data_IF_486152132907
#
_entry.id   IF_486152132907
#
_cell.length_a   1.000
_cell.length_b   1.000
_cell.length_c   1.000
_cell.angle_alpha   90.00
_cell.angle_beta   90.00
_cell.angle_gamma   90.00
#
_symmetry.space_group_name_H-M   'P 1'
#
loop_
_entity.id
_entity.type
_entity.pdbx_description
1 polymer ?
#
# COMPACT_ATOMS: atom_id res chain seq x y z
N UNK A 1 -1.37 -14.09 1.00
CA UNK A 1 -0.11 -14.02 0.83
C UNK A 1 0.40 -14.49 2.23
N UNK A 2 -0.07 -13.73 2.98
CA UNK A 2 0.52 -13.78 4.77
C UNK A 2 0.59 -14.97 5.16
N UNK A 3 -0.81 -16.21 4.67
CA UNK A 3 -0.50 -17.48 5.09
C UNK A 3 0.16 -18.23 4.76
N UNK A 4 1.33 -18.21 2.60
CA UNK A 4 2.66 -18.65 2.43
C UNK A 4 3.14 -18.28 2.82
N UNK A 5 3.85 -17.01 3.38
CA UNK A 5 4.88 -16.74 3.96
C UNK A 5 5.21 -17.36 5.71
N UNK A 6 3.98 -17.19 6.28
CA UNK A 6 3.68 -18.27 7.60
C UNK A 6 3.91 -19.75 7.33
N UNK A 7 3.79 -20.10 6.46
CA UNK A 7 4.00 -21.34 5.78
C UNK A 7 5.77 -22.10 5.73
N UNK A 8 6.54 -20.45 4.84
CA UNK A 8 7.69 -20.92 4.55
C UNK A 8 8.37 -20.26 6.26
N UNK A 9 7.94 -19.65 6.87
CA UNK A 9 8.68 -19.53 8.30
C UNK A 9 8.23 -20.85 8.97
N UNK A 10 7.26 -21.41 9.16
CA UNK A 10 6.83 -22.86 9.78
C UNK A 10 7.88 -23.99 9.14
N UNK A 11 8.76 -24.17 8.06
CA UNK A 11 9.61 -25.07 7.74
C UNK A 11 10.81 -24.24 7.95
N UNK A 12 11.43 -23.34 8.76
CA UNK A 12 12.72 -22.80 9.25
C UNK A 12 13.16 -23.94 10.15
N UNK A 13 12.61 -24.76 10.70
CA UNK A 13 12.46 -25.37 12.07
C UNK A 13 13.63 -26.41 11.14
N UNK A 14 13.01 -27.23 9.89
CA UNK A 14 13.49 -28.22 9.32
C UNK A 14 14.59 -27.92 9.10
N UNK A 15 14.96 -26.52 8.29
CA UNK A 15 16.35 -26.30 7.62
C UNK A 15 17.46 -26.23 8.90
N UNK A 16 17.05 -25.29 10.08
CA UNK A 16 17.92 -25.72 11.50
C UNK A 16 17.81 -27.09 11.96
N UNK A 17 17.44 -27.85 12.16
CA UNK A 17 17.53 -29.60 12.10
C UNK A 17 18.48 -29.81 11.11
N UNK A 18 18.50 -29.95 9.91
CA UNK A 18 19.51 -30.05 8.35
C UNK A 18 20.67 -29.69 8.67
N UNK A 19 21.10 -28.70 9.35
CA UNK A 19 22.15 -27.95 9.47
C UNK A 19 23.15 -28.52 10.54
N UNK A 20 22.08 -29.12 11.80
CA UNK A 20 22.70 -29.87 13.20
C UNK A 20 22.51 -30.90 12.09
N UNK A 21 22.44 -31.85 11.46
CA UNK A 21 22.20 -32.79 10.71
C UNK A 21 23.70 -33.08 10.16
N UNK A 22 24.13 -32.11 9.10
CA UNK A 22 25.26 -32.30 8.24
C UNK A 22 26.71 -31.96 9.51
N UNK A 23 26.33 -30.68 10.65
CA UNK A 23 27.53 -31.08 11.97
C UNK A 23 27.64 -31.97 11.95
N UNK A 24 26.86 -33.21 12.22
CA UNK A 24 27.09 -34.35 12.81
C UNK A 24 27.89 -35.59 11.92
N UNK A 25 27.65 -35.18 10.47
CA UNK A 25 27.53 -36.51 9.07
C UNK A 25 29.80 -35.64 9.02
N UNK A 26 29.68 -34.18 9.53
CA UNK A 26 31.36 -33.67 8.98
C UNK A 26 31.94 -34.08 10.36
N UNK A 27 31.75 -34.61 11.25
CA UNK A 27 32.46 -34.80 12.74
C UNK A 27 32.37 -36.33 12.40
N UNK A 28 31.83 -37.03 12.07
CA UNK A 28 31.95 -38.47 11.61
C UNK A 28 33.02 -38.71 10.48
N UNK A 29 33.57 -38.20 9.90
CA UNK A 29 34.40 -38.06 8.63
C UNK A 29 33.56 -39.42 7.49
N UNK A 30 32.16 -38.89 7.32
CA UNK A 30 31.45 -39.57 6.77
C UNK A 30 32.13 -39.78 4.92
N UNK A 31 31.92 -40.56 4.63
CA UNK A 31 32.18 -41.07 2.98
C UNK A 31 31.26 -39.86 2.12
N UNK A 32 29.98 -39.73 2.32
CA UNK A 32 29.27 -38.94 1.80
C UNK A 32 28.89 -37.51 2.19
N UNK A 33 29.94 -36.87 3.42
CA UNK A 33 29.94 -35.72 3.75
C UNK A 33 30.03 -34.41 2.93
N UNK A 34 30.56 -34.70 1.87
CA UNK A 34 30.57 -33.64 0.73
C UNK A 34 29.67 -33.90 -0.64
N UNK A 35 28.69 -34.58 -0.66
CA UNK A 35 27.47 -34.54 -1.47
C UNK A 35 26.54 -34.17 -0.18
N UNK A 36 26.45 -34.46 1.08
CA UNK A 36 25.79 -33.86 1.73
C UNK A 36 25.60 -32.32 1.68
N UNK A 37 27.19 -32.02 2.17
CA UNK A 37 26.93 -30.46 1.88
C UNK A 37 26.66 -29.96 0.61
N UNK A 38 26.89 -30.41 -0.33
CA UNK A 38 26.39 -29.84 -1.84
C UNK A 38 24.93 -29.81 -2.02
N UNK A 39 24.61 -30.89 -1.52
CA UNK A 39 22.43 -31.14 -1.40
C UNK A 39 22.50 -29.48 -0.28
N UNK A 40 23.06 -29.47 0.76
CA UNK A 40 22.59 -28.35 1.95
C UNK A 40 22.49 -27.20 1.11
N UNK A 41 23.76 -26.78 0.26
CA UNK A 41 24.18 -25.66 -0.21
C UNK A 41 23.05 -25.22 -1.37
N UNK A 42 22.85 -26.23 -2.25
CA UNK A 42 21.72 -26.15 -3.22
C UNK A 42 20.30 -25.43 -2.36
N UNK A 43 20.13 -26.28 -1.53
CA UNK A 43 18.77 -25.77 -0.65
C UNK A 43 18.19 -24.69 -0.21
N UNK A 44 19.74 -24.12 0.38
CA UNK A 44 19.85 -22.77 1.33
C UNK A 44 19.71 -21.80 0.24
N UNK A 45 20.28 -22.14 -1.07
CA UNK A 45 20.33 -20.99 -2.22
C UNK A 45 19.25 -21.00 -2.72
N UNK A 46 18.28 -21.82 -2.93
CA UNK A 46 17.10 -21.89 -3.13
C UNK A 46 15.88 -21.51 -2.32
N UNK A 47 16.26 -21.38 -1.03
CA UNK A 47 15.43 -20.96 0.07
C UNK A 47 15.48 -19.48 0.31
N UNK A 48 16.97 -19.37 -0.02
CA UNK A 48 17.14 -17.54 -0.19
C UNK A 48 16.79 -17.05 -1.17
N UNK A 49 16.46 -17.26 -2.66
CA UNK A 49 15.63 -17.13 -3.77
C UNK A 49 14.12 -17.37 -3.24
N UNK A 50 13.33 -17.71 -2.69
CA UNK A 50 12.41 -17.81 -2.69
C UNK A 50 11.74 -17.02 -1.50
N UNK A 51 12.42 -16.82 -0.49
CA UNK A 51 12.45 -15.51 0.31
C UNK A 51 12.57 -14.50 -0.38
N UNK A 52 13.56 -14.06 -1.47
CA UNK A 52 13.48 -13.00 -1.81
C UNK A 52 12.49 -12.42 -2.85
N UNK A 53 11.87 -13.80 -3.86
CA UNK A 53 10.72 -13.66 -4.36
C UNK A 53 9.70 -13.22 -3.68
N UNK A 54 9.27 -13.80 -2.60
CA UNK A 54 8.00 -13.94 -1.75
C UNK A 54 8.24 -12.32 -0.70
N UNK A 55 9.28 -11.60 -0.53
CA UNK A 55 9.57 -10.22 -0.06
C UNK A 55 9.28 -9.40 -0.82
N UNK A 56 9.53 -9.53 -2.55
CA UNK A 56 9.55 -8.80 -3.56
C UNK A 56 7.66 -8.56 -3.88
N UNK A 57 7.38 -10.06 -3.53
CA UNK A 57 5.86 -9.74 -4.08
C UNK A 57 4.92 -9.20 -3.08
N UNK A 58 5.35 -9.59 -1.42
CA UNK A 58 4.42 -8.50 -1.01
C UNK A 58 5.08 -7.14 -0.57
N UNK A 59 5.66 -6.64 -0.74
CA UNK A 59 5.93 -5.36 -1.27
C UNK A 59 5.25 -4.62 -2.23
N UNK A 60 5.39 -5.29 -3.73
CA UNK A 60 3.70 -5.30 -4.84
C UNK A 60 2.33 -5.22 -4.06
N UNK A 61 1.99 -5.92 -3.36
CA UNK A 61 0.78 -6.33 -3.22
C UNK A 61 0.54 -4.97 -2.16
N UNK A 62 1.77 -4.88 -0.93
CA UNK A 62 1.40 -3.60 -0.42
C UNK A 62 1.45 -2.52 -0.92
N UNK A 63 2.13 -2.07 -2.16
CA UNK A 63 2.32 -1.00 -3.13
C UNK A 63 0.63 -0.74 -3.87
N UNK A 64 0.96 -1.82 -4.58
CA UNK A 64 -0.89 -2.16 -5.17
C UNK A 64 -2.45 -1.76 -4.36
N UNK A 65 -2.02 -2.27 -3.10
CA UNK A 65 -3.39 -2.24 -2.26
C UNK A 65 -3.44 -0.26 -1.70
N UNK A 66 -1.55 0.29 -1.16
CA UNK A 66 -2.24 1.26 -0.88
C UNK A 66 -2.56 2.61 -2.17
N UNK A 67 -2.02 2.00 -4.02
CA UNK A 67 -2.53 3.09 -4.35
C UNK A 67 -3.73 2.45 -4.59
N UNK A 68 -4.64 1.51 -4.69
CA UNK A 68 -6.24 1.35 -5.06
C UNK A 68 -6.88 2.31 -3.78
N UNK A 69 -6.24 2.45 -2.68
CA UNK A 69 -6.81 3.31 -1.85
C UNK A 69 -6.93 4.67 -2.01
N UNK A 70 -5.34 5.00 -2.60
CA UNK A 70 -5.25 6.05 -3.18
C UNK A 70 -6.43 6.87 -4.28
N UNK A 71 -6.73 5.44 -5.09
CA UNK A 71 -7.61 5.60 -6.17
C UNK A 71 -9.11 6.53 -5.66
N UNK A 72 -9.21 5.64 -4.83
CA UNK A 72 -10.78 5.87 -4.32
C UNK A 72 -10.85 6.88 -3.63
N UNK A 73 -9.65 7.31 -2.77
CA UNK A 73 -9.93 8.70 -2.25
C UNK A 73 -10.20 10.15 -2.79
N UNK A 74 -9.58 9.74 -4.00
CA UNK A 74 -9.39 10.58 -5.30
C UNK A 74 -10.62 10.91 -5.80
N UNK A 75 -11.48 9.43 -6.66
CA UNK A 75 -12.49 9.24 -6.76
C UNK A 75 -13.73 10.32 -5.78
N UNK A 76 -13.90 9.85 -4.40
CA UNK A 76 -14.79 10.39 -3.42
C UNK A 76 -14.21 11.63 -3.50
N UNK A 77 -13.33 12.58 -3.43
CA UNK A 77 -12.91 13.67 -2.89
C UNK A 77 -13.53 14.85 -4.45
N UNK A 78 -13.18 13.98 -5.66
CA UNK A 78 -13.49 14.41 -7.02
C UNK A 78 -14.72 15.06 -6.57
N UNK A 79 -16.12 13.57 -6.47
CA UNK A 79 -17.00 13.52 -6.49
C UNK A 79 -17.29 14.65 -5.09
N UNK A 80 -17.44 14.70 -4.15
CA UNK A 80 -17.33 15.60 -3.35
C UNK A 80 -17.21 17.31 -3.69
N UNK A 81 -16.08 17.41 -4.65
CA UNK A 81 -15.71 18.89 -5.08
C UNK A 81 -17.11 19.14 -6.16
N UNK A 82 -17.32 18.01 -6.63
CA UNK A 82 -18.58 17.94 -8.12
C UNK A 82 -19.83 18.46 -7.32
N UNK A 83 -19.93 18.17 -6.40
CA UNK A 83 -21.40 18.15 -5.47
C UNK A 83 -21.02 19.57 -4.73
N UNK A 84 -20.62 19.95 -4.22
CA UNK A 84 -19.85 21.29 -3.99
C UNK A 84 -19.81 22.44 -4.67
N UNK A 85 -19.26 22.21 -6.07
CA UNK A 85 -19.51 23.31 -7.28
C UNK A 85 -21.35 23.76 -7.40
N UNK A 86 -21.85 22.84 -7.48
CA UNK A 86 -23.19 22.61 -7.84
C UNK A 86 -24.10 23.75 -6.98
N UNK A 87 -23.53 23.34 -5.44
CA UNK A 87 -24.13 24.43 -4.11
C UNK A 87 -23.61 25.71 -4.33
N UNK A 88 -22.35 25.85 -4.67
CA UNK A 88 -21.44 27.27 -5.08
C UNK A 88 -22.03 28.06 -6.07
N UNK A 89 -22.33 26.90 -6.69
CA UNK A 89 -23.30 28.30 -8.54
C UNK A 89 -24.55 28.53 -8.45
N UNK A 90 -25.43 27.54 -6.80
CA UNK A 90 -26.86 27.94 -7.21
C UNK A 90 -27.27 29.55 -7.38
N UNK A 91 -27.90 29.79 -7.70
CA UNK A 91 -28.43 31.24 -8.13
C UNK A 91 -29.50 31.92 -7.23
N UNK A 92 -29.89 30.96 -6.27
CA UNK A 92 -31.08 31.18 -5.18
C UNK A 92 -30.75 32.34 -4.10
N UNK A 93 -29.48 32.76 -3.94
CA UNK A 93 -29.77 34.27 -3.72
C UNK A 93 -30.30 35.58 -4.18
N UNK A 94 -30.56 35.16 -5.88
CA UNK A 94 -31.65 36.11 -6.43
C UNK A 94 -32.88 36.45 -5.89
N UNK A 95 -33.26 35.10 -5.11
CA UNK A 95 -35.11 35.43 -4.39
C UNK A 95 -34.52 36.01 -2.96
N UNK A 96 -35.38 37.26 -2.67
CA UNK A 96 -34.67 37.91 -1.26
C UNK A 96 -35.91 36.94 -0.34
N UNK A 97 -36.37 35.76 -0.58
CA UNK A 97 -37.48 35.37 0.50
C UNK A 97 -36.08 34.33 1.47
N UNK A 98 -36.61 33.81 2.52
CA UNK A 98 -35.73 33.28 3.43
C UNK A 98 -34.33 33.43 2.66
N UNK A 99 -33.80 34.18 3.29
CA UNK A 99 -32.00 35.41 3.46
C UNK A 99 -31.63 34.30 4.87
N UNK A 100 -32.53 33.99 5.79
CA UNK A 100 -31.51 34.04 7.01
C UNK A 100 -31.40 32.48 6.71
N UNK A 101 -32.50 31.34 6.52
CA UNK A 101 -32.22 30.19 5.88
C UNK A 101 -30.67 29.89 4.77
N UNK A 102 -30.76 30.78 3.71
CA UNK A 102 -29.54 30.86 3.04
C UNK A 102 -28.40 31.17 3.91
N UNK A 103 -28.29 31.70 4.43
CA UNK A 103 -27.40 32.66 5.64
C UNK A 103 -26.20 31.00 6.26
N UNK A 104 -27.33 30.40 6.65
CA UNK A 104 -27.30 29.24 7.54
C UNK A 104 -26.62 27.84 6.98
N UNK A 105 -27.71 27.94 5.66
CA UNK A 105 -26.87 27.02 4.88
C UNK A 105 -25.06 26.93 4.04
N UNK A 106 -25.03 28.61 4.03
CA UNK A 106 -23.49 28.76 3.67
C UNK A 106 -22.37 28.48 4.69
N UNK A 107 -23.29 28.65 5.92
CA UNK A 107 -21.76 28.68 6.94
C UNK A 107 -21.78 27.07 7.44
N UNK A 108 -23.04 26.26 7.15
CA UNK A 108 -22.78 25.06 6.78
C UNK A 108 -21.96 24.34 5.94
N UNK A 109 -22.01 24.93 4.82
CA UNK A 109 -20.94 24.71 3.57
C UNK A 109 -19.68 25.36 3.71
N UNK A 110 -19.66 26.54 4.54
CA UNK A 110 -18.10 26.51 4.78
C UNK A 110 -17.39 25.64 5.86
N UNK A 111 -18.22 25.36 7.01
CA UNK A 111 -17.74 23.92 8.16
C UNK A 111 -17.19 22.90 6.90
N UNK A 112 -17.89 22.43 6.12
CA UNK A 112 -17.61 21.28 5.42
C UNK A 112 -16.81 21.60 4.50
N UNK A 113 -16.43 22.69 4.57
CA UNK A 113 -14.67 23.04 3.33
C UNK A 113 -14.06 23.04 4.07
N UNK A 114 -13.65 23.30 5.20
CA UNK A 114 -12.48 23.39 6.15
C UNK A 114 -12.80 21.89 6.55
N UNK A 115 -13.77 20.97 6.86
CA UNK A 115 -13.35 19.83 7.15
C UNK A 115 -12.91 19.19 6.18
N UNK A 116 -12.81 19.09 4.73
CA UNK A 116 -12.76 18.12 3.76
C UNK A 116 -11.12 18.95 3.40
N UNK A 117 -10.88 19.92 3.84
CA UNK A 117 -9.42 20.50 3.88
C UNK A 117 -8.33 19.25 4.11
N UNK A 118 -8.43 19.12 5.09
CA UNK A 118 -7.67 17.71 5.72
C UNK A 118 -7.57 16.33 4.74
N UNK A 119 -8.60 16.50 4.02
CA UNK A 119 -9.04 15.19 3.60
C UNK A 119 -7.84 15.23 1.86
N UNK A 120 -8.18 16.71 1.26
CA UNK A 120 -6.75 16.84 0.25
C UNK A 120 -5.68 17.12 0.35
N UNK A 121 -5.33 17.62 1.70
CA UNK A 121 -3.94 17.23 2.16
C UNK A 121 -3.10 16.22 2.29
N UNK A 122 -4.52 15.33 2.81
CA UNK A 122 -4.03 13.78 3.45
C UNK A 122 -3.56 12.84 1.91
N UNK A 123 -4.90 13.10 0.86
CA UNK A 123 -4.08 12.72 -0.31
C UNK A 123 -2.98 13.41 -1.35
N UNK A 124 -2.89 14.28 -1.00
CA UNK A 124 -1.60 14.96 -1.89
C UNK A 124 -0.42 14.33 -1.14
N UNK A 125 -0.23 14.08 0.02
CA UNK A 125 1.02 13.54 1.08
C UNK A 125 1.24 12.19 0.86
N UNK A 126 -0.30 11.23 1.08
CA UNK A 126 -0.21 9.97 0.02
C UNK A 126 0.22 9.97 -1.07
N UNK A 127 -0.08 10.32 -2.04
CA UNK A 127 0.37 11.13 -3.55
C UNK A 127 1.74 11.27 -3.74
N UNK A 128 2.19 12.34 -3.49
CA UNK A 128 4.06 12.59 -2.85
C UNK A 128 4.73 11.44 -2.29
N UNK A 129 4.41 10.93 -1.55
CA UNK A 129 4.70 9.84 -0.92
C UNK A 129 5.29 7.99 -1.55
N UNK A 130 4.10 8.25 -2.36
CA UNK A 130 4.07 6.89 -3.51
C UNK A 130 4.89 7.07 -4.64
N UNK A 131 5.35 8.91 -5.12
CA UNK A 131 6.03 9.24 -6.06
C UNK A 131 7.74 9.00 -5.84
N UNK A 132 7.89 9.58 -4.40
CA UNK A 132 9.08 9.60 -3.76
C UNK A 132 9.72 7.95 -3.31
N UNK A 133 8.69 7.04 -3.35
CA UNK A 133 9.08 5.60 -3.29
C UNK A 133 9.26 4.88 -4.34
N UNK A 134 8.93 5.62 -6.11
CA UNK A 134 9.08 5.45 -7.03
C UNK A 134 8.55 4.29 -7.50
N UNK A 135 7.09 4.76 -7.21
CA UNK A 135 6.09 3.52 -7.17
C UNK A 135 5.69 3.08 -8.49
N UNK A 136 5.27 1.89 -9.02
CA UNK A 136 5.44 1.63 -10.52
C UNK A 136 4.25 2.44 -11.20
N UNK A 137 3.60 2.98 -10.62
CA UNK A 137 2.07 3.86 -11.24
C UNK A 137 2.47 5.26 -10.74
N UNK A 138 3.48 6.03 -10.61
CA UNK A 138 4.07 7.15 -10.31
C UNK A 138 3.68 8.24 -11.23
N UNK A 139 3.42 8.08 -12.71
CA UNK A 139 2.77 8.75 -13.90
C UNK A 139 1.25 9.11 -13.32
N UNK A 140 0.25 7.89 -13.19
CA UNK A 140 -0.92 7.69 -12.99
C UNK A 140 -0.79 8.45 -11.85
N UNK A 141 -0.34 8.41 -10.81
CA UNK A 141 -0.38 9.51 -9.40
C UNK A 141 -0.85 10.52 -9.30
N UNK A 142 0.75 11.10 -10.35
CA UNK A 142 0.45 12.41 -10.88
C UNK A 142 -0.19 12.79 -11.08
N UNK A 143 -1.06 12.41 -12.10
CA UNK A 143 -2.27 12.71 -12.96
C UNK A 143 -3.05 13.27 -12.03
N UNK A 144 -3.53 11.98 -10.96
CA UNK A 144 -5.13 11.91 -10.59
C UNK A 144 -4.53 12.89 -10.06
N UNK A 145 -3.20 13.63 -9.02
CA UNK A 145 -3.37 14.71 -8.32
C UNK A 145 -3.23 15.80 -8.83
N UNK A 146 -3.34 16.16 -9.93
CA UNK A 146 -3.53 17.12 -11.02
C UNK A 146 -5.29 17.71 -11.10
N UNK A 147 -5.94 16.29 -10.80
CA UNK A 147 -7.55 16.09 -11.62
C UNK A 147 -7.57 16.62 -9.82
N UNK A 148 -7.32 17.00 -9.09
CA UNK A 148 -7.81 17.24 -7.38
C UNK A 148 -7.40 18.96 -6.94
#
# INVERSE_FOLDING_TARGET
>A
HEDFEKSLAAQEEKIKALDIFEENVLLGQHYAADDVAQRRQMLLHRRSALQEKSARRRQLLEDSNRYQQFEHDCDETKGWISEKLKFATDDSYLDPTNLNGKMQKHQNFEHELNANKSRIEDITTVGTELIDKKHYASDQINTRMQEI
#
